data_IF_724970777187
#
_entry.id   IF_724970777187
#
_cell.length_a   1.000
_cell.length_b   1.000
_cell.length_c   1.000
_cell.angle_alpha   90.00
_cell.angle_beta   90.00
_cell.angle_gamma   90.00
#
_symmetry.space_group_name_H-M   'P 1'
#
loop_
_entity.id
_entity.type
_entity.pdbx_description
1 polymer ?
#
# COMPACT_ATOMS: atom_id res chain seq x y z
N UNK A 1 2.94 -20.12 -11.41
CA UNK A 1 1.83 -19.94 -11.68
C UNK A 1 1.08 -18.89 -10.65
N UNK A 2 1.67 -19.09 -8.84
CA UNK A 2 1.24 -18.34 -8.08
C UNK A 2 2.85 -17.38 -7.57
N UNK A 3 3.51 -17.07 -8.66
CA UNK A 3 4.85 -16.35 -8.20
C UNK A 3 5.71 -17.03 -7.49
N UNK A 4 7.06 -16.59 -7.63
CA UNK A 4 8.27 -17.42 -6.51
C UNK A 4 7.56 -17.87 -5.15
N UNK A 5 8.38 -18.61 -4.78
CA UNK A 5 8.14 -19.29 -3.13
C UNK A 5 9.27 -19.21 -2.63
N UNK A 6 9.21 -19.64 -1.60
CA UNK A 6 10.89 -19.87 -0.79
C UNK A 6 12.05 -20.58 -1.36
N UNK A 7 12.97 -19.26 -1.16
CA UNK A 7 14.14 -19.70 -1.74
C UNK A 7 14.20 -19.30 -3.44
N UNK A 8 13.55 -18.96 -3.94
CA UNK A 8 13.07 -18.66 -5.72
C UNK A 8 13.58 -17.22 -5.42
N UNK A 9 14.46 -16.67 -6.57
CA UNK A 9 15.20 -15.54 -6.96
C UNK A 9 14.67 -14.34 -7.84
N UNK A 10 14.29 -13.30 -7.28
CA UNK A 10 13.80 -12.67 -8.51
C UNK A 10 14.59 -11.49 -8.73
N UNK A 11 14.95 -11.69 -10.04
CA UNK A 11 16.24 -9.81 -10.61
C UNK A 11 15.02 -8.70 -10.38
N UNK A 12 15.67 -7.63 -9.53
CA UNK A 12 14.82 -6.29 -9.93
C UNK A 12 15.09 -5.37 -11.49
N UNK A 13 14.06 -5.76 -11.89
CA UNK A 13 14.23 -5.42 -13.67
C UNK A 13 15.23 -5.69 -14.25
N UNK A 14 15.89 -4.72 -14.74
CA UNK A 14 17.64 -4.34 -15.70
C UNK A 14 19.15 -4.54 -14.67
N UNK A 15 18.50 -4.36 -13.33
CA UNK A 15 19.77 -3.82 -12.23
C UNK A 15 20.45 -5.45 -11.89
N UNK A 16 21.29 -5.35 -11.17
CA UNK A 16 22.32 -6.63 -11.17
C UNK A 16 21.63 -7.00 -9.35
N UNK A 17 20.54 -7.05 -9.26
CA UNK A 17 20.25 -7.06 -7.43
C UNK A 17 19.38 -8.22 -7.68
N UNK A 18 18.80 -9.51 -6.72
CA UNK A 18 18.35 -10.16 -7.01
C UNK A 18 17.87 -10.40 -5.45
N UNK A 19 16.56 -10.58 -5.28
CA UNK A 19 15.98 -10.95 -3.67
C UNK A 19 15.41 -11.94 -3.90
N UNK A 20 16.20 -12.72 -2.70
CA UNK A 20 15.38 -14.55 -2.37
C UNK A 20 14.19 -13.98 -1.67
N UNK A 21 12.87 -14.68 -1.82
CA UNK A 21 12.21 -15.12 -0.85
C UNK A 21 12.26 -16.09 0.15
N UNK A 22 12.28 -15.10 1.07
CA UNK A 22 12.67 -15.79 2.72
C UNK A 22 11.42 -16.39 3.50
N UNK A 23 10.53 -15.92 3.14
CA UNK A 23 9.17 -16.98 4.02
C UNK A 23 8.08 -16.74 2.83
N UNK A 24 7.34 -17.89 3.17
CA UNK A 24 6.10 -17.85 2.14
C UNK A 24 4.50 -18.10 3.21
N UNK A 25 4.11 -17.21 3.89
CA UNK A 25 3.45 -16.75 4.72
C UNK A 25 1.87 -17.94 4.38
N UNK A 26 1.51 -18.27 3.02
CA UNK A 26 0.30 -19.17 2.50
C UNK A 26 1.02 -20.57 2.73
N UNK A 27 1.93 -20.84 2.16
CA UNK A 27 2.84 -22.10 2.57
C UNK A 27 3.02 -22.89 3.87
N UNK A 28 3.39 -21.96 4.98
CA UNK A 28 3.70 -21.86 6.44
C UNK A 28 2.14 -22.17 7.14
N UNK A 29 1.27 -21.71 6.60
CA UNK A 29 -0.36 -21.26 7.45
C UNK A 29 -0.97 -22.83 6.92
N UNK A 30 -1.17 -22.88 5.27
CA UNK A 30 -2.26 -23.41 4.40
C UNK A 30 -1.53 -24.59 4.28
N UNK A 31 -0.26 -24.94 4.17
CA UNK A 31 0.36 -25.57 3.12
C UNK A 31 0.02 -25.46 1.53
N UNK A 32 1.01 -25.83 0.84
CA UNK A 32 1.38 -26.13 -1.09
C UNK A 32 -0.25 -26.57 -1.24
N UNK A 33 -0.83 -26.12 -2.28
CA UNK A 33 -2.01 -26.27 -3.12
C UNK A 33 -2.96 -25.86 -2.50
N UNK A 34 -2.89 -25.35 -1.44
CA UNK A 34 -3.97 -24.11 -0.66
C UNK A 34 -4.25 -22.80 -1.32
N UNK A 35 -3.51 -22.55 -2.28
CA UNK A 35 -3.10 -21.25 -3.26
C UNK A 35 -4.61 -20.97 -3.39
N UNK A 36 -4.80 -19.09 -3.14
CA UNK A 36 -6.46 -18.87 -3.92
C UNK A 36 -5.69 -17.85 -5.41
N UNK A 37 -6.67 -18.05 -6.25
CA UNK A 37 -6.13 -17.18 -7.12
C UNK A 37 -7.64 -17.68 -7.67
N UNK A 38 -8.20 -16.01 -8.06
CA UNK A 38 -9.27 -15.47 -8.85
C UNK A 38 -9.42 -16.30 -10.46
N UNK A 39 -10.56 -16.12 -10.83
CA UNK A 39 -10.90 -16.69 -12.46
C UNK A 39 -11.81 -17.59 -12.86
N UNK A 40 -11.96 -17.79 -13.72
CA UNK A 40 -13.07 -18.98 -14.46
C UNK A 40 -12.58 -20.55 -14.05
N UNK A 41 -13.24 -20.83 -13.17
CA UNK A 41 -12.93 -22.17 -12.53
C UNK A 41 -11.73 -22.20 -11.88
N UNK A 42 -11.13 -21.40 -10.99
CA UNK A 42 -10.20 -21.08 -10.24
C UNK A 42 -11.08 -21.30 -8.59
N UNK A 43 -10.29 -21.21 -8.04
CA UNK A 43 -10.24 -21.10 -6.03
C UNK A 43 -11.18 -20.62 -5.75
N UNK A 44 -11.33 -19.20 -6.17
CA UNK A 44 -11.98 -17.85 -5.51
C UNK A 44 -13.75 -18.20 -5.89
N UNK A 45 -14.29 -19.08 -5.64
CA UNK A 45 -15.55 -19.09 -6.03
C UNK A 45 -16.56 -19.52 -5.31
N UNK A 46 -18.04 -19.36 -4.89
CA UNK A 46 -18.77 -19.84 -3.86
C UNK A 46 -18.63 -20.88 -3.44
N UNK A 47 -18.60 -21.23 -2.10
CA UNK A 47 -18.59 -22.31 -1.21
C UNK A 47 -16.69 -22.78 -1.08
N UNK A 48 -15.87 -22.37 -2.38
CA UNK A 48 -14.92 -22.77 -2.35
C UNK A 48 -13.89 -21.81 -1.60
N UNK A 49 -12.86 -21.37 -2.18
CA UNK A 49 -12.11 -20.23 -1.61
C UNK A 49 -12.57 -18.79 -1.37
N UNK A 50 -13.97 -19.02 -1.83
CA UNK A 50 -14.77 -17.68 -1.33
C UNK A 50 -15.83 -18.56 -0.12
N UNK A 51 -15.96 -18.24 0.80
CA UNK A 51 -16.81 -18.22 1.84
C UNK A 51 -18.46 -17.96 1.28
N UNK A 52 -19.33 -19.28 1.52
CA UNK A 52 -20.66 -18.50 1.24
C UNK A 52 -21.26 -18.05 2.14
N UNK A 53 -20.91 -18.17 3.41
CA UNK A 53 -21.63 -17.59 4.81
C UNK A 53 -20.77 -16.32 5.02
N UNK A 54 -19.90 -15.78 5.05
CA UNK A 54 -18.99 -14.44 5.30
C UNK A 54 -20.21 -13.34 5.00
N UNK A 55 -20.24 -12.92 6.08
CA UNK A 55 -21.18 -11.59 6.11
C UNK A 55 -20.35 -10.60 6.13
N UNK A 56 -20.40 -9.15 5.48
CA UNK A 56 -19.51 -7.92 5.40
C UNK A 56 -18.96 -7.93 6.75
N UNK A 57 -18.76 -7.80 7.83
CA UNK A 57 -18.13 -7.40 8.71
C UNK A 57 -17.34 -8.33 9.04
N UNK A 58 -17.09 -9.55 8.30
CA UNK A 58 -16.42 -10.88 8.54
C UNK A 58 -15.71 -11.13 7.75
N UNK A 59 -15.70 -10.50 6.12
CA UNK A 59 -14.67 -10.41 5.18
C UNK A 59 -14.15 -9.30 4.95
N UNK A 60 -13.15 -9.46 3.92
CA UNK A 60 -12.11 -8.72 3.30
C UNK A 60 -13.01 -7.67 2.46
N UNK A 61 -12.43 -5.94 2.40
CA UNK A 61 -13.23 -5.03 1.11
C UNK A 61 -12.48 -6.20 -0.46
N UNK A 62 -11.32 -5.74 0.13
CA UNK A 62 -10.17 -6.68 -1.16
C UNK A 62 -9.12 -7.20 -0.42
N UNK A 63 -8.72 -8.46 -1.38
CA UNK A 63 -7.52 -8.97 -1.59
C UNK A 63 -6.63 -9.14 -2.34
N UNK A 64 -5.53 -9.16 -2.25
CA UNK A 64 -4.44 -9.21 -3.06
C UNK A 64 -3.72 -10.50 -2.97
N UNK A 65 -3.72 -11.27 -3.57
CA UNK A 65 -3.34 -12.57 -3.90
C UNK A 65 -2.02 -13.33 -4.04
N UNK A 66 -1.27 -13.41 -3.77
CA UNK A 66 -0.01 -14.69 -3.76
C UNK A 66 1.15 -13.64 -4.30
N UNK A 67 1.03 -12.34 -3.33
CA UNK A 67 2.26 -11.27 -3.52
C UNK A 67 3.77 -11.63 -2.94
N UNK A 68 4.38 -11.21 -4.07
CA UNK A 68 6.00 -11.03 -3.37
C UNK A 68 6.01 -9.77 -2.68
N UNK A 69 6.08 -9.58 -1.32
CA UNK A 69 6.06 -8.06 -0.77
C UNK A 69 7.79 -7.98 -0.38
N UNK A 70 8.19 -6.70 -0.83
CA UNK A 70 9.33 -5.96 -0.42
C UNK A 70 9.05 -5.22 0.63
N UNK A 71 9.64 -5.34 2.18
CA UNK A 71 9.11 -4.52 2.99
C UNK A 71 10.37 -4.38 3.63
N UNK A 72 10.89 -3.02 4.58
CA UNK A 72 12.02 -3.02 5.17
C UNK A 72 11.70 -3.65 6.77
N UNK A 73 10.89 -3.49 7.06
CA UNK A 73 10.61 -4.78 8.34
C UNK A 73 10.44 -6.12 8.55
N UNK A 74 9.68 -6.41 7.10
CA UNK A 74 9.25 -7.61 6.85
C UNK A 74 10.24 -8.53 5.74
N UNK A 75 10.98 -8.09 5.17
CA UNK A 75 11.88 -8.56 4.62
C UNK A 75 11.24 -8.90 2.96
N UNK A 76 11.45 -10.14 2.84
CA UNK A 76 11.14 -10.18 1.21
C UNK A 76 10.39 -11.74 1.44
N UNK A 77 8.77 -11.56 1.11
CA UNK A 77 8.35 -12.40 1.51
C UNK A 77 7.20 -12.32 0.68
N UNK A 78 6.84 -13.62 0.72
CA UNK A 78 5.11 -14.36 0.17
C UNK A 78 4.01 -14.47 0.68
N UNK A 79 3.24 -13.72 0.65
CA UNK A 79 1.66 -13.54 1.37
C UNK A 79 0.62 -13.53 0.37
N UNK A 80 -0.63 -13.39 0.73
CA UNK A 80 -2.10 -12.57 0.34
C UNK A 80 -2.10 -11.62 1.39
N UNK A 81 -2.36 -10.49 0.96
CA UNK A 81 -2.70 -9.33 1.59
C UNK A 81 -3.94 -8.73 1.89
N UNK A 82 -4.70 -8.86 2.94
CA UNK A 82 -6.09 -8.46 3.18
C UNK A 82 -6.47 -6.83 3.98
N UNK A 83 -7.70 -6.12 2.60
CA UNK A 83 -7.73 -4.65 2.88
C UNK A 83 -9.14 -4.69 3.56
N UNK A 84 -9.68 -4.53 4.99
CA UNK A 84 -10.27 -3.81 5.74
C UNK A 84 -10.92 -2.13 6.21
N UNK A 85 -11.91 -1.62 5.22
CA UNK A 85 -11.83 -0.37 6.02
C UNK A 85 -11.24 0.81 5.15
N UNK A 86 -10.18 0.58 4.31
CA UNK A 86 -8.89 1.63 3.51
C UNK A 86 -7.57 0.90 4.55
N UNK A 87 -7.90 0.16 5.29
CA UNK A 87 -6.82 -0.57 6.26
C UNK A 87 -6.10 -1.83 5.89
N UNK A 88 -4.84 -2.28 6.06
CA UNK A 88 -4.28 -3.54 5.80
C UNK A 88 -4.87 -4.48 7.37
N UNK A 89 -5.79 -5.02 6.89
CA UNK A 89 -6.42 -6.37 7.80
C UNK A 89 -5.52 -7.46 8.22
N UNK A 90 -4.15 -7.79 6.97
CA UNK A 90 -3.63 -8.83 7.76
C UNK A 90 -2.77 -9.07 6.33
N UNK A 91 -1.94 -10.00 6.69
CA UNK A 91 -0.50 -10.33 5.62
C UNK A 91 -0.38 -12.10 6.01
N UNK A 92 -1.06 -13.09 5.22
CA UNK A 92 -1.00 -14.03 5.37
C UNK A 92 -1.58 -14.88 4.29
N UNK A 93 -2.45 -16.07 5.15
CA UNK A 93 -2.98 -16.74 3.77
C UNK A 93 -4.80 -16.41 3.85
N UNK A 94 -5.04 -15.90 2.94
CA UNK A 94 -6.71 -15.55 2.67
C UNK A 94 -7.21 -17.06 1.47
N UNK A 95 -8.65 -17.22 2.22
CA UNK A 95 -9.80 -18.01 1.74
C UNK A 95 -11.02 -18.04 2.62
N UNK A 96 -11.47 -19.60 2.72
CA UNK A 96 -12.11 -19.98 3.18
C UNK A 96 -11.73 -20.91 3.90
N UNK A 97 -12.28 -20.29 5.81
CA UNK A 97 -11.70 -21.33 6.61
C UNK A 97 -12.35 -22.42 6.98
N UNK A 98 -13.64 -22.79 6.44
CA UNK A 98 -14.35 -23.61 6.37
C UNK A 98 -13.58 -25.15 6.14
N UNK A 99 -12.60 -24.90 4.54
CA UNK A 99 -12.45 -25.88 3.26
C UNK A 99 -10.78 -26.20 3.52
N UNK A 100 -10.18 -24.40 4.27
CA UNK A 100 -9.10 -24.22 3.86
C UNK A 100 -8.41 -23.87 5.22
N UNK A 101 -7.07 -24.79 5.85
CA UNK A 101 -6.39 -24.41 7.05
C UNK A 101 -5.68 -23.62 7.35
N UNK A 102 -5.58 -22.94 8.16
CA UNK A 102 -4.49 -21.96 8.24
C UNK A 102 -5.09 -19.94 8.04
N UNK A 103 -6.45 -20.06 7.86
CA UNK A 103 -7.12 -18.60 7.19
C UNK A 103 -7.30 -18.05 8.77
N UNK A 104 -6.48 -17.08 8.74
CA UNK A 104 -6.91 -15.92 10.17
C UNK A 104 -8.31 -15.22 9.49
N UNK A 105 -9.05 -15.53 11.13
CA UNK A 105 -10.58 -14.67 10.82
C UNK A 105 -10.27 -13.14 10.41
N UNK A 106 -9.49 -12.22 9.94
CA UNK A 106 -8.94 -10.83 10.09
C UNK A 106 -9.26 -11.24 8.02
N UNK A 107 -8.69 -13.16 7.42
CA UNK A 107 -8.44 -12.95 6.30
C UNK A 107 -9.34 -13.84 5.52
N UNK A 108 -10.26 -13.80 5.73
CA UNK A 108 -11.58 -14.56 5.04
C UNK A 108 -12.39 -13.46 4.15
N UNK A 109 -12.25 -14.74 3.00
CA UNK A 109 -12.33 -14.24 1.44
C UNK A 109 -13.78 -14.56 1.24
N UNK A 110 -15.48 -13.64 0.93
CA UNK A 110 -16.47 -13.11 1.05
C UNK A 110 -17.06 -13.33 0.05
N UNK A 111 -18.36 -13.14 -0.09
CA UNK A 111 -18.97 -12.22 -1.24
C UNK A 111 -18.96 -11.00 -1.17
N UNK A 112 -18.27 -10.05 -0.10
CA UNK A 112 -18.29 -8.85 -0.50
C UNK A 112 -16.49 -8.52 -0.79
N UNK A 113 -15.62 -9.90 -1.07
CA UNK A 113 -14.36 -9.16 -1.12
C UNK A 113 -13.95 -9.61 -2.83
N UNK A 114 -13.34 -7.76 -3.16
CA UNK A 114 -12.99 -7.82 -4.51
C UNK A 114 -11.26 -8.41 -4.53
N UNK A 115 -10.88 -8.68 -5.92
CA UNK A 115 -9.60 -9.49 -5.57
C UNK A 115 -8.52 -8.66 -6.81
N UNK A 116 -7.35 -8.59 -6.48
CA UNK A 116 -6.12 -7.78 -7.51
C UNK A 116 -5.43 -9.13 -7.33
N UNK A 117 -4.83 -9.35 -8.58
CA UNK A 117 -3.98 -10.23 -8.42
C UNK A 117 -2.35 -10.27 -8.46
N UNK A 118 -1.77 -10.84 -7.18
CA UNK A 118 -0.65 -10.28 -6.99
C UNK A 118 0.65 -11.55 -7.61
N UNK A 119 0.02 -12.72 -7.76
CA UNK A 119 1.64 -13.61 -8.59
C UNK A 119 1.75 -13.19 -9.16
N UNK A 120 3.12 -13.20 -9.68
CA UNK A 120 3.80 -12.48 -9.99
C UNK A 120 4.36 -11.27 -10.27
N UNK A 121 3.90 -10.33 -9.25
CA UNK A 121 4.02 -8.83 -9.66
C UNK A 121 4.80 -8.41 -7.90
N UNK A 122 6.15 -7.63 -7.69
CA UNK A 122 6.58 -7.13 -5.97
C UNK A 122 5.26 -6.13 -5.76
N UNK A 123 4.98 -6.30 -4.02
CA UNK A 123 3.77 -5.21 -3.45
C UNK A 123 4.91 -4.45 -2.81
N UNK A 124 4.85 -3.38 -2.52
CA UNK A 124 5.66 -2.43 -1.80
C UNK A 124 4.55 -1.58 -1.35
N UNK A 125 5.29 -1.15 -0.21
CA UNK A 125 4.37 0.43 0.51
C UNK A 125 4.36 1.57 -0.44
N UNK A 126 3.38 2.03 -0.48
CA UNK A 126 3.78 3.40 -1.32
C UNK A 126 4.91 4.86 -0.81
N UNK A 127 5.66 5.30 -1.45
CA UNK A 127 6.36 6.01 -1.26
C UNK A 127 6.06 7.27 -0.85
N UNK A 128 7.62 7.70 0.34
CA UNK A 128 7.11 8.60 1.19
C UNK A 128 8.11 9.92 0.86
N UNK A 129 7.82 10.98 -0.09
CA UNK A 129 8.72 12.42 -0.12
C UNK A 129 8.80 13.11 0.96
N UNK A 130 9.71 13.71 1.51
CA UNK A 130 9.58 14.17 2.52
C UNK A 130 10.24 15.68 2.56
N UNK A 131 10.65 16.14 1.13
CA UNK A 131 11.45 17.22 0.73
C UNK A 131 10.71 17.81 -0.68
N UNK A 132 9.40 18.01 -0.75
CA UNK A 132 8.67 18.73 -1.16
C UNK A 132 8.63 20.21 -1.05
N UNK A 133 8.98 20.82 -2.84
CA UNK A 133 8.79 21.94 -3.14
C UNK A 133 7.13 22.37 -3.57
N UNK A 134 5.99 22.71 -2.98
CA UNK A 134 4.96 22.85 -3.42
C UNK A 134 4.95 24.36 -4.57
N UNK A 135 5.29 23.60 -5.93
CA UNK A 135 5.68 24.80 -6.75
C UNK A 135 4.13 24.75 -7.43
N UNK A 136 4.28 23.71 -7.93
CA UNK A 136 3.08 23.50 -9.52
C UNK A 136 2.47 22.17 -8.76
N UNK A 137 1.12 22.10 -9.06
CA UNK A 137 0.27 20.94 -8.75
C UNK A 137 0.41 19.24 -9.22
N UNK A 138 1.04 19.82 -10.83
CA UNK A 138 1.49 18.89 -11.65
C UNK A 138 2.66 17.82 -11.03
N UNK A 139 3.10 18.12 -9.94
CA UNK A 139 4.38 17.02 -9.62
C UNK A 139 3.62 16.41 -8.57
N UNK A 140 2.49 16.10 -8.61
CA UNK A 140 1.26 15.15 -7.33
C UNK A 140 0.96 14.13 -8.11
N UNK A 141 0.72 14.47 -9.91
CA UNK A 141 0.16 13.15 -10.19
C UNK A 141 1.66 12.41 -10.61
N UNK A 142 2.90 13.20 -11.15
CA UNK A 142 4.10 12.58 -11.43
C UNK A 142 4.69 12.00 -10.14
N UNK A 143 4.46 12.51 -8.68
CA UNK A 143 4.95 11.84 -8.12
C UNK A 143 3.94 10.33 -7.51
N UNK A 144 2.29 10.47 -7.67
CA UNK A 144 2.13 9.63 -8.03
C UNK A 144 2.45 8.10 -8.85
N UNK A 145 2.55 9.04 -10.37
CA UNK A 145 2.39 7.51 -11.28
C UNK A 145 4.30 7.26 -11.20
N UNK A 146 5.07 7.58 -10.19
CA UNK A 146 6.60 6.93 -9.67
C UNK A 146 6.25 6.21 -8.49
N UNK A 147 5.13 5.84 -8.35
CA UNK A 147 4.64 4.82 -6.52
C UNK A 147 4.87 5.77 -5.35
N UNK A 148 5.12 7.71 -5.92
CA UNK A 148 4.58 7.99 -4.13
C UNK A 148 3.66 7.69 -3.71
N UNK A 149 3.05 7.87 -2.68
CA UNK A 149 1.49 8.51 -1.93
C UNK A 149 1.71 9.04 -0.86
N UNK A 150 2.49 9.76 -0.47
CA UNK A 150 2.88 10.66 0.13
C UNK A 150 3.71 12.00 0.11
N UNK A 151 3.49 13.25 0.69
CA UNK A 151 4.48 13.94 0.14
C UNK A 151 4.37 15.13 1.18
N UNK A 152 5.58 15.49 2.01
CA UNK A 152 5.64 16.54 2.97
C UNK A 152 6.72 17.36 2.39
N UNK A 153 6.53 18.77 2.87
CA UNK A 153 6.86 19.39 2.35
C UNK A 153 6.44 21.29 2.62
N UNK A 154 6.79 21.99 1.91
CA UNK A 154 5.96 23.64 1.45
C UNK A 154 6.28 24.19 0.46
N UNK A 155 4.90 25.25 0.47
CA UNK A 155 4.96 25.96 -0.75
C UNK A 155 3.68 27.00 -1.02
N UNK A 156 3.57 27.67 -2.02
CA UNK A 156 2.28 28.11 -2.13
C UNK A 156 2.32 28.44 -4.15
N UNK A 157 2.76 27.37 -4.38
CA UNK A 157 2.74 28.07 -5.73
C UNK A 157 4.47 28.55 -6.76
N UNK A 158 4.67 29.21 -7.36
CA UNK A 158 5.72 29.15 -8.15
C UNK A 158 6.39 30.95 -7.69
N UNK A 159 6.05 30.74 -6.27
CA UNK A 159 6.93 31.98 -5.70
C UNK A 159 8.26 31.95 -5.39
N UNK A 160 9.18 33.07 -5.62
CA UNK A 160 10.53 32.76 -5.20
C UNK A 160 10.81 32.15 -3.91
N UNK A 161 10.30 32.11 -3.05
CA UNK A 161 10.30 31.77 -1.77
C UNK A 161 9.87 29.85 -1.66
N UNK A 162 9.04 29.80 -2.56
CA UNK A 162 8.68 28.16 -2.33
C UNK A 162 9.82 27.57 -3.53
N UNK A 163 9.99 28.71 -4.57
CA UNK A 163 11.26 27.69 -5.29
C UNK A 163 12.69 27.75 -4.51
N UNK A 164 13.05 28.29 -3.23
CA UNK A 164 13.75 28.32 -2.71
C UNK A 164 13.68 27.61 -0.97
N UNK A 165 12.74 27.34 -0.43
CA UNK A 165 12.25 26.80 0.55
C UNK A 165 10.88 25.81 0.18
N UNK A 166 11.05 24.68 1.64
CA UNK A 166 9.78 24.15 1.66
C UNK A 166 8.98 24.44 2.54
N UNK A 167 8.79 25.73 2.59
CA UNK A 167 8.02 26.53 3.55
C UNK A 167 6.71 27.18 2.67
N UNK A 168 5.36 27.11 3.59
CA UNK A 168 4.03 27.71 3.58
C UNK A 168 3.88 28.68 4.71
N UNK A 169 4.12 29.65 4.44
CA UNK A 169 4.73 30.95 5.29
C UNK A 169 3.04 31.30 5.94
N UNK A 170 2.77 31.37 7.09
CA UNK A 170 1.79 31.74 7.95
C UNK A 170 0.10 31.09 8.02
N UNK A 171 -0.56 30.93 8.79
CA UNK A 171 -2.01 30.56 8.78
C UNK A 171 -3.06 30.14 7.49
N UNK A 172 -2.14 31.80 7.02
CA UNK A 172 -3.76 31.85 6.00
C UNK A 172 -3.42 30.80 4.63
N UNK A 173 -1.66 30.88 4.43
CA UNK A 173 -1.38 29.69 3.04
C UNK A 173 -1.41 28.54 3.76
N UNK A 174 -0.99 27.95 4.77
CA UNK A 174 -1.31 26.99 5.26
C UNK A 174 -3.06 26.70 4.91
N UNK A 175 -3.89 27.44 5.42
CA UNK A 175 -5.17 27.04 5.13
C UNK A 175 -5.61 26.91 3.62
N UNK A 176 -4.93 27.29 2.80
CA UNK A 176 -5.30 27.68 1.59
C UNK A 176 -4.99 26.52 0.70
N UNK A 177 -3.28 26.10 1.10
CA UNK A 177 -2.85 24.72 0.81
C UNK A 177 -3.50 23.43 1.31
N UNK A 178 -4.20 23.38 2.44
CA UNK A 178 -5.25 22.57 2.69
C UNK A 178 -6.50 22.39 2.15
N UNK A 179 -6.72 23.84 1.49
CA UNK A 179 -7.90 23.12 0.98
C UNK A 179 -7.83 23.39 -0.59
N UNK A 180 -6.57 23.14 -0.93
CA UNK A 180 -6.06 22.81 -2.29
C UNK A 180 -6.06 21.49 -2.52
N UNK A 181 -5.49 20.51 -1.58
CA UNK A 181 -4.97 19.26 -1.11
C UNK A 181 -6.55 18.31 -1.45
N UNK A 182 -6.97 18.83 -1.36
CA UNK A 182 -8.63 18.20 -0.87
C UNK A 182 -9.30 17.64 -2.22
N UNK A 183 -8.63 18.23 -3.33
CA UNK A 183 -8.77 17.27 -4.62
C UNK A 183 -7.50 16.38 -5.07
N UNK A 184 -6.43 16.08 -4.30
CA UNK A 184 -5.84 15.06 -4.96
C UNK A 184 -6.12 13.61 -3.99
N UNK A 185 -6.01 12.57 -4.71
CA UNK A 185 -6.00 10.95 -3.77
C UNK A 185 -4.10 10.81 -3.26
N UNK A 186 -3.64 11.91 -2.57
CA UNK A 186 -2.96 11.80 -1.75
C UNK A 186 -2.34 12.12 -0.41
N UNK A 187 -1.45 11.36 0.38
CA UNK A 187 -1.41 12.30 1.26
C UNK A 187 -0.25 13.35 1.62
N UNK A 188 -1.06 14.86 1.42
CA UNK A 188 -0.19 16.01 1.42
C UNK A 188 0.23 16.67 2.86
N UNK A 189 1.28 16.67 3.54
CA UNK A 189 2.15 17.54 4.52
C UNK A 189 2.63 19.04 4.33
N UNK A 190 2.13 19.97 5.34
CA UNK A 190 2.82 21.48 4.88
C UNK A 190 3.25 21.50 5.89
N UNK A 191 4.98 22.54 5.81
CA UNK A 191 5.44 22.65 6.65
C UNK A 191 5.55 24.11 7.04
N UNK A 192 5.34 24.76 8.08
CA UNK A 192 5.57 26.51 8.09
C UNK A 192 7.08 26.99 8.23
N UNK A 193 7.58 27.77 8.23
CA UNK A 193 8.65 28.92 8.29
C UNK A 193 9.09 29.21 9.41
N UNK A 194 10.32 28.07 9.70
CA UNK A 194 10.61 28.28 10.95
C UNK A 194 11.76 28.80 11.72
N UNK A 195 11.92 30.29 10.66
CA UNK A 195 13.19 30.97 10.88
C UNK A 195 12.60 32.30 11.61
N UNK A 196 12.71 32.32 13.20
CA UNK A 196 12.46 33.09 14.15
C UNK A 196 12.85 33.14 14.98
N UNK A 197 12.86 34.19 16.08
CA UNK A 197 13.99 34.04 17.03
C UNK A 197 13.09 34.65 18.21
N UNK A 198 11.58 34.50 18.38
CA UNK A 198 10.25 34.35 19.02
C UNK A 198 9.36 33.43 19.01
N UNK A 199 8.92 32.49 19.74
CA UNK A 199 8.76 31.52 19.82
C UNK A 199 6.67 31.64 19.60
N UNK A 200 6.54 33.07 19.64
CA UNK A 200 4.90 33.13 19.29
C UNK A 200 4.99 33.74 18.10
N UNK A 201 5.80 33.73 17.50
CA UNK A 201 5.77 33.78 15.72
C UNK A 201 5.57 32.55 14.90
N UNK A 202 5.94 31.36 15.36
CA UNK A 202 5.75 30.41 15.40
C UNK A 202 4.32 29.44 15.37
N UNK A 203 3.85 30.48 16.75
CA UNK A 203 2.21 29.59 16.96
C UNK A 203 1.29 30.17 15.92
#
# INVERSE_FOLDING_TARGET
>A
MYGPTVGDQVRLADTELFVEVEKDLIAENGGYGNEIKFGGGKVIRDGMGQSPLAVDAECLDLIITNATILDPVHGVIKADVGVKAGRISGVGHGGNPMIQDGIDPAMVVGAGTEVIAGEGMILTAGGYDSHIHFICPQQIEEALASGLTTMTGGGTGPATGTNATTCTPGIWNIGKMLQAADEYPMNLGFLGKGNSSSPQALR
#
